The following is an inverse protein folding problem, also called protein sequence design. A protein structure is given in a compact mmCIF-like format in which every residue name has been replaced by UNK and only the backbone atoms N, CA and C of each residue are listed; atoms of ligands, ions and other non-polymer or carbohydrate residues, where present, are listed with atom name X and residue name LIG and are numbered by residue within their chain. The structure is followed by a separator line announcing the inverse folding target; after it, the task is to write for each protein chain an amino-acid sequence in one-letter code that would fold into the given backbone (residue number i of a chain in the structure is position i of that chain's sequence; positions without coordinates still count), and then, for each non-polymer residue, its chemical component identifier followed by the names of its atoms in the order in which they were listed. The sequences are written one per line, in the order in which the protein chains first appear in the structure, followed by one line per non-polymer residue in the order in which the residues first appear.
data_IF_745925571014
#
_entry.id   IF_745925571014
#
_cell.length_a   1.000
_cell.length_b   1.000
_cell.length_c   1.000
_cell.angle_alpha   90.00
_cell.angle_beta   90.00
_cell.angle_gamma   90.00
#
_symmetry.space_group_name_H-M   'P 1'
#
loop_
_entity.id
_entity.type
_entity.pdbx_description
1 polymer ?
#
# COMPACT_ATOMS: atom_id res chain seq x y z
N UNK A 1 -3.55 -6.10 6.41
CA UNK A 1 -2.85 -7.16 5.49
C UNK A 1 -1.33 -6.16 5.21
N UNK A 2 -0.25 -6.64 4.56
CA UNK A 2 0.93 -6.04 4.50
C UNK A 2 2.22 -7.04 2.88
N UNK A 3 2.84 -6.07 2.44
CA UNK A 3 4.19 -6.52 1.66
C UNK A 3 4.95 -6.12 2.23
N UNK A 4 5.34 -5.21 3.59
CA UNK A 4 6.86 -4.79 3.61
C UNK A 4 7.04 -5.58 5.41
N UNK A 5 7.70 -6.67 5.16
CA UNK A 5 7.73 -7.43 6.49
C UNK A 5 8.51 -6.58 7.54
N UNK A 6 9.52 -6.09 7.29
CA UNK A 6 10.72 -5.18 8.24
C UNK A 6 9.90 -3.88 8.59
N UNK A 7 9.21 -3.36 7.66
CA UNK A 7 8.31 -1.77 8.18
C UNK A 7 7.52 -2.34 8.80
N UNK A 8 6.67 -3.59 8.50
CA UNK A 8 5.46 -3.80 9.32
C UNK A 8 5.87 -4.86 10.71
N UNK A 9 7.18 -5.21 10.88
CA UNK A 9 7.75 -5.46 12.21
C UNK A 9 8.45 -4.31 13.11
N UNK A 10 8.73 -3.56 12.47
CA UNK A 10 9.08 -2.18 12.95
C UNK A 10 7.97 -0.97 14.01
N UNK A 11 6.90 -0.87 12.70
CA UNK A 11 5.53 -0.70 13.51
C UNK A 11 4.81 -1.40 14.74
N UNK A 12 5.41 -2.85 14.57
CA UNK A 12 4.95 -3.63 15.62
C UNK A 12 3.53 -3.09 15.63
N UNK A 13 2.67 -3.94 14.59
CA UNK A 13 0.63 -3.89 14.75
C UNK A 13 0.70 -4.91 15.53
N UNK A 14 -1.10 -4.71 16.20
CA UNK A 14 -1.17 -5.59 17.25
C UNK A 14 -1.92 -6.99 16.70
N UNK A 15 -2.07 -7.71 15.54
CA UNK A 15 -1.88 -8.59 14.41
C UNK A 15 -1.66 -8.31 13.36
N UNK A 16 -0.91 -8.42 12.41
CA UNK A 16 -0.58 -8.70 10.56
C UNK A 16 -0.49 -10.60 9.67
N UNK A 17 -1.10 -9.94 9.00
CA UNK A 17 -0.68 -11.12 7.80
C UNK A 17 0.32 -10.63 6.54
N UNK A 18 0.94 -11.19 6.54
CA UNK A 18 2.30 -10.77 5.21
C UNK A 18 1.50 -11.64 4.34
N UNK A 19 2.12 -10.76 3.07
CA UNK A 19 1.89 -11.63 1.62
C UNK A 19 3.38 -10.74 0.97
N UNK A 20 4.33 -12.13 0.61
CA UNK A 20 5.52 -11.93 -0.18
C UNK A 20 4.98 -11.14 -1.79
N UNK A 21 4.50 -10.39 -1.81
CA UNK A 21 4.30 -10.09 -3.10
C UNK A 21 4.46 -8.49 -3.56
N UNK A 22 4.55 -7.62 -4.46
CA UNK A 22 5.19 -6.49 -5.05
C UNK A 22 4.39 -5.60 -4.05
N UNK A 23 4.82 -4.20 -3.95
CA UNK A 23 4.04 -3.51 -3.50
C UNK A 23 2.23 -2.95 -3.96
N UNK A 24 1.48 -2.81 -3.94
CA UNK A 24 0.20 -2.61 -4.58
C UNK A 24 -1.12 -3.86 -4.51
N UNK A 25 -0.09 -5.62 -4.45
CA UNK A 25 -0.30 -6.64 -4.79
C UNK A 25 -1.24 -7.12 -3.63
N UNK A 26 -1.06 -6.76 -2.60
CA UNK A 26 -1.30 -7.05 -0.85
C UNK A 26 -2.40 -8.05 -0.72
N UNK A 27 -3.33 -8.15 -1.79
CA UNK A 27 -4.77 -9.34 -2.25
C UNK A 27 -4.67 -10.39 -2.93
N UNK A 28 -3.42 -9.79 -3.81
CA UNK A 28 -3.19 -11.14 -4.65
C UNK A 28 -2.96 -10.82 -6.36
N UNK A 29 -2.78 -11.55 -7.60
CA UNK A 29 -2.73 -10.90 -8.64
C UNK A 29 -3.59 -10.46 -9.22
N UNK A 30 -3.11 -9.72 -10.40
CA UNK A 30 -4.31 -9.28 -11.22
C UNK A 30 -4.56 -10.15 -12.09
N UNK A 31 -6.57 -10.32 -12.05
CA UNK A 31 -7.07 -11.15 -12.72
C UNK A 31 -7.20 -12.87 -12.19
N UNK A 32 -6.76 -12.66 -11.18
CA UNK A 32 -6.50 -13.73 -10.88
C UNK A 32 -7.33 -14.28 -9.27
N UNK A 33 -9.10 -13.79 -9.62
CA UNK A 33 -10.28 -14.03 -8.23
C UNK A 33 -9.95 -14.94 -7.65
N UNK A 34 -9.50 -16.36 -7.82
CA UNK A 34 -9.41 -17.72 -6.80
C UNK A 34 -8.66 -17.28 -5.97
N UNK A 35 -7.39 -17.07 -6.53
CA UNK A 35 -6.09 -16.59 -5.56
C UNK A 35 -6.54 -15.81 -4.75
N UNK A 36 -6.63 -14.63 -5.30
CA UNK A 36 -7.26 -13.83 -4.17
C UNK A 36 -7.99 -13.77 -3.12
N UNK A 37 -9.24 -14.47 -2.99
CA UNK A 37 -10.29 -15.12 -2.14
C UNK A 37 -9.29 -16.34 -1.34
N UNK A 38 -8.46 -17.41 -2.09
CA UNK A 38 -7.91 -17.79 -1.01
C UNK A 38 -6.52 -17.06 -0.12
N UNK A 39 -5.91 -16.19 -0.62
CA UNK A 39 -5.32 -15.36 0.10
C UNK A 39 -6.01 -14.66 1.39
N UNK A 40 -7.10 -14.11 1.06
CA UNK A 40 -7.99 -13.26 1.94
C UNK A 40 -8.44 -14.28 2.96
N UNK A 41 -8.83 -15.24 2.42
CA UNK A 41 -9.10 -16.40 3.36
C UNK A 41 -7.78 -16.75 4.71
N UNK A 42 -6.95 -17.43 3.89
CA UNK A 42 -5.60 -17.46 4.55
C UNK A 42 -5.14 -16.45 5.69
N UNK A 43 -5.43 -14.95 4.94
CA UNK A 43 -5.42 -13.66 5.93
C UNK A 43 -6.12 -13.67 7.48
N UNK A 44 -7.63 -13.88 7.11
CA UNK A 44 -8.43 -13.98 7.81
C UNK A 44 -8.63 -14.78 8.85
N UNK A 45 -8.37 -16.28 8.20
CA UNK A 45 -8.34 -17.39 9.32
C UNK A 45 -7.40 -17.43 10.55
N UNK A 46 -5.84 -16.47 9.87
CA UNK A 46 -4.85 -16.21 10.58
C UNK A 46 -5.31 -15.27 12.10
N UNK A 47 -6.00 -14.11 12.03
CA UNK A 47 -6.38 -13.75 12.94
C UNK A 47 -7.16 -14.39 14.61
N UNK A 48 -7.89 -15.82 13.60
CA UNK A 48 -8.33 -16.16 14.66
C UNK A 48 -7.64 -17.34 15.70
N UNK A 49 -6.04 -17.74 14.92
CA UNK A 49 -5.47 -18.60 15.42
C UNK A 49 -4.01 -17.39 16.47
N UNK A 50 -3.92 -16.21 16.10
CA UNK A 50 -2.76 -15.59 16.57
C UNK A 50 -3.13 -14.72 17.81
N UNK A 51 -2.64 -14.89 18.96
CA UNK A 51 -2.95 -14.57 20.70
C UNK A 51 -2.22 -14.04 21.05
N UNK A 52 -0.85 -13.63 20.66
CA UNK A 52 0.13 -12.84 20.87
C UNK A 52 0.50 -11.41 19.99
N UNK A 53 0.03 -9.89 20.94
CA UNK A 53 0.59 -9.09 20.19
C UNK A 53 1.96 -8.89 19.30
N UNK A 54 2.07 -8.23 18.47
CA UNK A 54 3.23 -8.08 17.56
C UNK A 54 3.32 -8.98 16.56
N UNK A 55 2.39 -10.49 16.70
CA UNK A 55 2.31 -11.35 16.07
C UNK A 55 1.97 -11.11 14.51
N UNK A 56 3.01 -11.91 13.70
CA UNK A 56 3.11 -11.51 12.15
C UNK A 56 2.87 -13.00 11.37
N UNK A 57 1.94 -13.00 10.41
CA UNK A 57 1.47 -14.40 9.70
C UNK A 57 2.10 -14.24 8.49
N UNK A 58 3.02 -15.00 7.95
CA UNK A 58 3.37 -14.99 6.85
C UNK A 58 3.02 -16.11 5.91
N UNK A 59 2.26 -15.48 4.96
CA UNK A 59 1.19 -16.30 3.83
C UNK A 59 1.82 -17.60 2.80
N UNK A 60 1.82 -18.47 2.53
CA UNK A 60 2.04 -19.73 1.98
C UNK A 60 1.92 -19.33 0.39
N UNK A 61 1.50 -18.38 -0.23
CA UNK A 61 1.77 -18.00 -1.71
C UNK A 61 2.99 -17.43 -2.58
N UNK A 62 3.53 -17.78 -3.37
CA UNK A 62 4.52 -17.17 -4.41
C UNK A 62 3.71 -16.42 -5.62
N UNK A 63 4.49 -14.92 -5.77
CA UNK A 63 4.05 -14.35 -6.78
C UNK A 63 4.56 -14.92 -8.22
N UNK A 64 6.21 -15.22 -8.11
CA UNK A 64 6.32 -16.30 -9.72
C UNK A 64 7.20 -17.78 -8.93
N UNK A 65 7.88 -18.42 -9.85
CA UNK A 65 8.92 -19.05 -9.72
C UNK A 65 9.91 -18.99 -8.72
N UNK A 66 10.45 -17.83 -9.57
CA UNK A 66 11.47 -16.92 -9.65
C UNK A 66 11.72 -16.12 -8.65
N UNK A 67 12.63 -15.64 -8.30
CA UNK A 67 12.94 -14.44 -7.59
C UNK A 67 13.20 -12.87 -8.46
N UNK A 68 13.52 -13.10 -9.89
CA UNK A 68 13.45 -11.82 -10.65
C UNK A 68 12.75 -10.34 -10.39
N UNK A 69 11.41 -10.59 -10.25
CA UNK A 69 11.00 -9.90 -9.82
C UNK A 69 11.31 -8.70 -8.80
N UNK A 70 11.73 -9.69 -7.55
CA UNK A 70 12.34 -8.04 -6.60
C UNK A 70 13.06 -7.36 -7.01
N UNK A 71 14.66 -8.40 -7.68
CA UNK A 71 15.32 -7.28 -8.41
C UNK A 71 14.96 -6.65 -9.47
N UNK A 72 14.01 -6.66 -10.15
CA UNK A 72 13.57 -5.57 -11.01
C UNK A 72 12.91 -4.44 -10.28
N UNK A 73 12.08 -4.71 -8.80
CA UNK A 73 11.46 -3.57 -8.39
C UNK A 73 12.57 -2.83 -7.16
N UNK A 74 13.44 -3.28 -7.25
CA UNK A 74 14.61 -2.91 -6.54
C UNK A 74 15.44 -2.01 -7.10
N UNK A 75 15.31 -2.27 -8.86
CA UNK A 75 16.19 -1.40 -9.66
C UNK A 75 15.45 -0.40 -10.26
N UNK A 76 14.05 -0.96 -10.00
CA UNK A 76 13.30 0.60 -10.42
C UNK A 76 13.08 1.30 -10.15
N UNK A 77 13.19 2.59 -10.65
CA UNK A 77 14.12 3.51 -9.31
C UNK A 77 12.45 4.40 -8.82
N UNK A 78 12.78 5.53 -7.56
CA UNK A 78 11.46 6.96 -7.44
C UNK A 78 11.06 7.18 -8.62
N UNK A 79 9.98 6.37 -9.26
CA UNK A 79 9.01 6.77 -10.44
C UNK A 79 8.35 8.09 -9.50
N UNK A 80 8.12 8.52 -8.71
CA UNK A 80 7.25 9.20 -7.44
C UNK A 80 7.76 10.48 -8.19
N UNK A 81 6.35 11.49 -8.64
CA UNK A 81 6.87 13.04 -9.26
C UNK A 81 7.56 13.79 -8.42
N UNK A 82 8.21 14.61 -8.68
CA UNK A 82 8.72 15.85 -7.96
C UNK A 82 7.91 16.36 -6.87
N UNK A 83 8.20 16.65 -5.69
CA UNK A 83 7.34 17.74 -4.87
C UNK A 83 7.44 19.15 -5.67
N UNK A 84 6.41 19.70 -5.98
CA UNK A 84 6.56 21.20 -6.56
C UNK A 84 5.60 21.98 -5.69
N UNK A 85 6.11 22.86 -5.11
CA UNK A 85 5.54 24.47 -4.28
C UNK A 85 4.24 24.67 -4.52
N UNK A 86 4.06 24.35 -6.37
CA UNK A 86 2.65 24.97 -6.88
C UNK A 86 1.81 23.78 -6.84
N UNK A 87 0.70 24.48 -7.06
CA UNK A 87 -0.58 23.18 -6.84
C UNK A 87 -0.64 22.17 -8.30
N UNK A 88 -0.57 21.08 -7.89
CA UNK A 88 -1.08 20.06 -9.13
C UNK A 88 -2.07 20.03 -9.59
N UNK A 89 -3.06 19.66 -10.35
CA UNK A 89 -4.65 19.87 -11.15
C UNK A 89 -4.71 18.51 -11.47
N UNK A 90 -5.52 17.98 -11.25
CA UNK A 90 -5.50 16.63 -12.30
C UNK A 90 -6.27 16.56 -13.88
N UNK A 91 -6.96 18.03 -14.25
CA UNK A 91 -7.38 18.73 -15.25
C UNK A 91 -6.82 20.03 -15.22
N UNK A 92 -7.14 20.72 -16.45
CA UNK A 92 -7.47 22.39 -17.12
C UNK A 92 -8.76 22.85 -16.08
N UNK A 93 -9.93 21.78 -16.02
CA UNK A 93 -10.88 22.21 -15.22
C UNK A 93 -10.62 22.49 -13.84
N UNK A 94 -10.44 21.62 -13.21
CA UNK A 94 -9.81 21.60 -11.86
C UNK A 94 -9.19 22.92 -11.35
N UNK A 95 -8.20 22.69 -12.39
CA UNK A 95 -7.18 24.28 -12.19
C UNK A 95 -8.07 25.74 -12.03
N UNK A 96 -9.14 25.88 -13.07
CA UNK A 96 -9.76 26.75 -13.20
C UNK A 96 -10.93 26.83 -12.04
N UNK A 97 -11.52 25.43 -11.54
CA UNK A 97 -12.23 26.24 -10.33
C UNK A 97 -11.74 26.13 -9.36
N UNK A 98 -10.36 26.01 -8.76
CA UNK A 98 -9.84 25.57 -7.69
C UNK A 98 -9.25 27.79 -7.79
N UNK A 99 -9.03 28.29 -8.62
CA UNK A 99 -8.61 29.70 -8.80
C UNK A 99 -9.90 30.37 -8.78
N UNK A 100 -10.85 29.85 -9.10
CA UNK A 100 -12.47 30.97 -9.24
C UNK A 100 -12.97 30.44 -7.72
N UNK A 101 -12.20 29.83 -6.91
CA UNK A 101 -13.05 29.82 -5.35
C UNK A 101 -12.00 30.89 -4.75
N UNK A 102 -11.18 31.16 -5.06
CA UNK A 102 -10.53 31.76 -4.38
C UNK A 102 -9.52 31.23 -3.34
N UNK A 103 -8.89 31.66 -2.26
CA UNK A 103 -7.99 31.33 -1.11
C UNK A 103 -8.97 30.66 0.08
N UNK A 104 -9.43 29.65 0.13
CA UNK A 104 -9.98 29.13 1.22
C UNK A 104 -9.87 30.31 2.39
N UNK A 105 -10.70 30.73 3.41
CA UNK A 105 -10.62 31.26 4.57
C UNK A 105 -10.02 30.70 5.26
N UNK A 106 -8.73 30.00 5.44
CA UNK A 106 -7.98 29.25 6.32
C UNK A 106 -8.20 29.78 7.95
N UNK A 107 -9.22 29.39 8.46
CA UNK A 107 -9.47 29.97 9.43
C UNK A 107 -8.21 29.71 10.78
N UNK A 108 -6.95 28.63 10.43
CA UNK A 108 -5.86 28.86 11.50
C UNK A 108 -4.92 29.75 11.19
N UNK A 109 -4.85 29.97 9.51
CA UNK A 109 -3.89 31.40 9.15
C UNK A 109 -4.19 32.53 9.43
N UNK A 110 -4.77 33.24 10.73
CA UNK A 110 -5.63 34.23 10.96
C UNK A 110 -4.54 34.95 12.53
N UNK A 111 -3.76 33.41 12.66
CA UNK A 111 -3.14 33.81 14.30
C UNK A 111 -1.82 33.76 13.87
#
# INVERSE_FOLDING_TARGET
MTSALDITRAVNPPRAAFLDFPLGHTTGKPREPELQREILIGALSSFETMTAPGSVKELPFRWSEDEGWKAKAFAEGDERAARHDTPQYQDEEDRRRAEQGGPPSCPVCRS
#
